data_IF_238858807521
#
_entry.id   IF_238858807521
#
_cell.length_a   1.000
_cell.length_b   1.000
_cell.length_c   1.000
_cell.angle_alpha   90.00
_cell.angle_beta   90.00
_cell.angle_gamma   90.00
#
_symmetry.space_group_name_H-M   'P 1'
#
loop_
_entity.id
_entity.type
_entity.pdbx_description
1 polymer ?
#
# COMPACT_ATOMS: atom_id res chain seq x y z
N UNK A 1 9.08 1.48 5.47
CA UNK A 1 8.03 0.30 5.64
C UNK A 1 8.08 -0.71 3.73
N UNK A 2 6.72 -0.27 3.08
CA UNK A 2 6.66 -0.49 2.12
C UNK A 2 7.64 -0.34 0.32
N UNK A 3 8.34 0.89 0.52
CA UNK A 3 9.75 0.95 -0.22
C UNK A 3 10.38 -0.31 0.36
N UNK A 4 10.98 -0.16 1.84
CA UNK A 4 11.88 -1.02 2.16
C UNK A 4 11.69 -2.19 1.75
N UNK A 5 10.53 -3.29 2.48
CA UNK A 5 9.95 -4.48 2.07
C UNK A 5 10.49 -4.56 0.36
N UNK A 6 9.69 -4.00 -0.27
CA UNK A 6 9.64 -3.77 -1.43
C UNK A 6 11.06 -4.22 -2.09
N UNK A 7 12.23 -3.72 -1.78
CA UNK A 7 13.72 -4.19 -1.81
C UNK A 7 14.31 -5.22 -1.04
N UNK A 8 13.48 -5.73 -0.05
CA UNK A 8 13.91 -6.74 0.04
C UNK A 8 14.67 -5.99 1.92
N UNK A 9 14.19 -5.10 2.40
CA UNK A 9 14.88 -4.59 3.70
C UNK A 9 13.98 -4.33 4.73
N UNK A 10 14.62 -4.74 5.69
CA UNK A 10 13.68 -4.82 6.92
C UNK A 10 13.14 -3.58 7.31
N UNK A 11 11.88 -3.33 8.21
CA UNK A 11 11.91 -2.06 8.60
C UNK A 11 11.24 -2.25 9.93
N UNK A 12 11.44 -0.90 10.79
CA UNK A 12 10.70 -1.29 11.99
C UNK A 12 9.76 0.13 12.25
N UNK A 13 8.23 0.24 12.76
CA UNK A 13 7.84 1.34 13.00
C UNK A 13 8.77 1.95 14.42
N UNK A 14 8.61 3.41 14.21
CA UNK A 14 9.90 3.63 14.78
C UNK A 14 9.33 4.01 16.08
N UNK A 15 8.19 3.89 16.68
CA UNK A 15 7.67 4.74 18.09
C UNK A 15 5.67 4.34 17.93
N UNK A 16 5.26 3.95 19.13
CA UNK A 16 4.10 3.67 19.32
C UNK A 16 3.28 5.16 19.19
N UNK A 17 3.77 6.08 20.61
CA UNK A 17 3.07 7.39 20.38
C UNK A 17 4.23 8.24 20.67
N UNK A 18 3.42 9.82 20.28
CA UNK A 18 4.22 10.78 20.38
C UNK A 18 5.82 10.89 21.66
N UNK A 19 6.75 11.43 20.82
CA UNK A 19 7.83 11.72 22.15
C UNK A 19 7.82 12.82 22.73
N UNK A 20 7.36 13.19 24.39
CA UNK A 20 7.10 13.90 24.99
C UNK A 20 8.17 14.36 26.07
N UNK A 21 9.27 14.50 25.59
CA UNK A 21 10.62 15.12 25.92
C UNK A 21 10.26 16.22 26.85
N UNK A 22 10.46 16.44 28.30
CA UNK A 22 10.88 17.23 29.16
C UNK A 22 11.58 18.53 28.61
N UNK A 23 11.25 20.05 27.80
CA UNK A 23 12.20 21.56 27.40
C UNK A 23 12.68 20.96 26.12
N UNK A 24 11.55 20.32 25.30
CA UNK A 24 11.79 20.10 23.82
C UNK A 24 10.28 19.84 23.53
N UNK A 25 9.78 20.41 21.84
CA UNK A 25 8.54 19.92 21.20
C UNK A 25 8.59 19.08 21.59
N UNK A 26 6.90 18.60 21.25
CA UNK A 26 6.42 17.46 21.09
C UNK A 26 6.57 16.75 19.53
N UNK A 27 7.72 15.49 19.83
CA UNK A 27 7.85 14.80 17.95
C UNK A 27 6.90 14.47 18.12
N UNK A 28 5.99 14.79 17.15
CA UNK A 28 4.41 14.13 16.24
C UNK A 28 4.59 12.62 15.62
N UNK A 29 5.85 12.02 15.85
CA UNK A 29 6.52 10.70 14.67
C UNK A 29 5.61 9.67 15.51
N UNK A 30 5.02 9.83 16.62
CA UNK A 30 4.19 8.40 16.55
C UNK A 30 2.80 8.26 16.66
N UNK A 31 2.65 6.38 16.43
CA UNK A 31 0.91 6.60 15.63
C UNK A 31 -0.31 6.98 16.51
N UNK A 32 0.07 7.42 18.08
CA UNK A 32 -0.71 7.54 18.62
C UNK A 32 -0.37 8.99 19.21
N UNK A 33 -1.20 10.10 19.40
CA UNK A 33 -1.08 11.37 19.45
C UNK A 33 -0.83 11.36 21.17
N UNK A 34 -0.12 12.08 21.94
CA UNK A 34 0.03 12.35 23.08
C UNK A 34 0.32 13.99 23.03
N UNK A 35 -0.52 14.70 24.71
CA UNK A 35 -0.40 15.57 25.16
C UNK A 35 0.86 16.35 25.30
N UNK A 36 0.79 17.69 25.63
CA UNK A 36 1.83 18.55 26.48
C UNK A 36 1.76 17.26 28.23
N UNK A 37 0.84 16.99 28.67
CA UNK A 37 1.25 16.53 30.33
C UNK A 37 0.92 15.13 30.19
N UNK A 38 1.97 14.63 28.93
CA UNK A 38 2.13 13.15 28.86
C UNK A 38 1.12 12.13 29.01
N UNK A 39 -0.69 12.29 28.38
CA UNK A 39 -1.13 11.56 28.18
C UNK A 39 -1.29 10.92 26.99
N UNK A 40 -2.14 10.00 26.50
CA UNK A 40 -2.08 9.50 24.94
C UNK A 40 -3.95 9.45 25.15
N UNK A 41 -4.46 10.51 24.03
CA UNK A 41 -5.84 11.05 24.33
C UNK A 41 -6.24 10.39 22.85
N UNK A 42 -5.47 10.24 21.41
CA UNK A 42 -5.88 10.12 20.20
C UNK A 42 -5.36 8.87 19.42
N UNK A 43 -6.07 8.38 18.47
CA UNK A 43 -4.90 7.63 17.28
C UNK A 43 -4.70 8.35 16.29
N UNK A 44 -3.91 8.48 15.42
CA UNK A 44 -3.41 8.88 14.35
C UNK A 44 -4.26 7.87 13.57
N UNK A 45 -3.81 8.93 11.88
CA UNK A 45 -4.19 8.19 10.72
C UNK A 45 -3.21 7.20 10.47
N UNK A 46 -2.06 7.53 10.97
CA UNK A 46 -0.72 6.67 10.25
C UNK A 46 -0.98 5.38 11.17
N UNK A 47 -1.60 5.24 12.85
CA UNK A 47 -1.79 4.23 13.13
C UNK A 47 -2.61 2.97 12.21
N UNK A 48 -3.45 3.55 11.29
CA UNK A 48 -4.61 2.59 10.87
C UNK A 48 -3.95 2.29 9.49
N UNK A 49 -2.91 3.06 9.25
CA UNK A 49 -1.75 2.51 7.73
C UNK A 49 -1.09 1.56 8.25
N UNK A 50 -0.60 1.64 9.32
CA UNK A 50 0.36 0.89 9.65
C UNK A 50 -0.33 -0.65 9.64
N UNK A 51 -1.42 -0.73 10.67
CA UNK A 51 -2.45 -1.89 10.69
C UNK A 51 -3.11 -2.32 9.56
N UNK A 52 -3.45 -1.50 8.43
CA UNK A 52 -3.56 -2.08 7.46
C UNK A 52 -2.79 -2.67 6.50
N UNK A 53 -1.50 -2.38 6.63
CA UNK A 53 -0.40 -2.42 5.74
C UNK A 53 -0.28 -3.71 6.84
N UNK A 54 0.57 -4.43 7.85
CA UNK A 54 0.98 -5.52 8.35
C UNK A 54 -0.06 -6.63 8.71
N UNK A 55 -1.59 -6.18 8.33
CA UNK A 55 -2.71 -6.76 8.53
C UNK A 55 -2.60 -8.07 6.73
N UNK A 56 -2.04 -7.39 5.67
CA UNK A 56 -1.55 -8.13 4.29
C UNK A 56 -0.34 -8.19 4.33
N UNK A 57 0.57 -7.54 4.96
CA UNK A 57 1.94 -8.15 4.35
C UNK A 57 2.57 -8.59 5.62
N UNK A 58 2.19 -9.71 5.65
CA UNK A 58 2.89 -10.92 6.75
C UNK A 58 3.69 -12.05 5.72
N UNK A 59 4.13 -13.09 6.79
CA UNK A 59 4.72 -13.92 6.46
C UNK A 59 4.16 -14.61 5.16
N UNK A 60 3.43 -14.92 4.95
CA UNK A 60 2.62 -15.81 3.98
C UNK A 60 2.73 -15.33 2.43
N UNK A 61 3.00 -13.76 2.24
CA UNK A 61 3.51 -13.27 1.11
C UNK A 61 5.03 -13.29 0.74
N UNK A 62 5.20 -13.82 -0.54
CA UNK A 62 6.76 -13.85 -1.02
C UNK A 62 6.96 -12.74 -2.17
N UNK A 63 7.67 -11.87 -2.64
CA UNK A 63 8.32 -11.21 -3.36
C UNK A 63 8.48 -11.93 -4.74
N UNK A 64 7.44 -11.11 -5.84
CA UNK A 64 7.76 -11.83 -7.26
C UNK A 64 9.23 -11.07 -7.64
N UNK A 65 10.25 -11.10 -8.10
CA UNK A 65 11.88 -10.30 -8.08
C UNK A 65 11.81 -9.92 -9.71
N UNK A 66 11.14 -11.13 -10.50
CA UNK A 66 11.49 -10.67 -12.00
C UNK A 66 10.02 -9.61 -12.25
N UNK A 67 10.61 -8.51 -13.44
CA UNK A 67 9.44 -7.41 -13.41
C UNK A 67 8.16 -7.84 -14.46
N UNK A 68 7.34 -7.89 -12.77
CA UNK A 68 6.27 -8.23 -13.01
C UNK A 68 4.87 -7.37 -12.65
N UNK A 69 5.49 -6.29 -12.99
CA UNK A 69 4.47 -4.78 -12.30
C UNK A 69 5.28 -3.93 -13.44
N UNK A 70 4.62 -3.20 -13.74
CA UNK A 70 4.78 -1.73 -14.30
C UNK A 70 3.67 -0.91 -14.43
N UNK A 71 3.77 0.83 -13.99
CA UNK A 71 2.73 1.61 -13.90
C UNK A 71 3.21 2.69 -15.10
N UNK A 72 1.87 2.88 -15.87
CA UNK A 72 2.14 4.10 -16.61
C UNK A 72 1.14 5.62 -15.98
N UNK A 73 1.40 6.34 -15.58
CA UNK A 73 1.06 6.96 -14.98
C UNK A 73 1.99 8.33 -15.96
N UNK A 74 1.03 9.84 -15.29
CA UNK A 74 1.78 10.81 -16.17
C UNK A 74 3.00 11.44 -14.60
N UNK A 75 3.46 10.84 -14.04
CA UNK A 75 4.47 11.15 -12.98
C UNK A 75 4.99 9.76 -12.28
N UNK A 76 6.31 9.92 -11.59
CA UNK A 76 7.44 8.31 -11.46
C UNK A 76 6.24 7.92 -10.46
N UNK A 77 6.11 6.18 -10.61
CA UNK A 77 6.13 5.15 -9.76
C UNK A 77 6.85 4.51 -8.40
N UNK A 78 6.74 4.14 -7.98
CA UNK A 78 7.17 2.28 -7.16
C UNK A 78 6.07 1.68 -7.17
N UNK A 79 6.54 0.41 -7.33
CA UNK A 79 5.31 -0.42 -8.12
C UNK A 79 5.98 -1.82 -6.83
N UNK A 80 5.74 -2.75 -7.08
CA UNK A 80 6.45 -3.98 -6.04
C UNK A 80 4.94 -5.31 -6.42
N UNK A 81 5.20 -6.66 -6.81
CA UNK A 81 4.28 -7.39 -6.86
C UNK A 81 4.72 -8.78 -5.62
N UNK A 82 3.86 -9.20 -5.37
CA UNK A 82 3.75 -10.79 -4.29
C UNK A 82 2.95 -11.26 -4.86
N UNK A 83 2.77 -12.92 -3.84
CA UNK A 83 2.26 -13.42 -4.07
C UNK A 83 2.41 -14.46 -2.91
N UNK A 84 1.09 -14.71 -2.56
CA UNK A 84 0.72 -15.97 -1.17
C UNK A 84 1.54 -17.21 -1.44
N UNK A 85 1.99 -17.42 -0.30
CA UNK A 85 2.75 -18.48 -1.12
C UNK A 85 2.63 -19.94 -1.03
N UNK A 86 1.36 -20.12 -0.19
CA UNK A 86 0.50 -21.33 -0.22
C UNK A 86 -0.56 -21.29 -1.72
N UNK A 87 -1.56 -20.28 -1.87
CA UNK A 87 -2.45 -20.24 -2.43
C UNK A 87 -2.10 -19.80 -3.87
N UNK A 88 -0.72 -19.14 -4.55
CA UNK A 88 -0.25 -18.76 -5.23
C UNK A 88 -1.05 -16.97 -5.80
N UNK A 89 -1.73 -16.66 -4.69
CA UNK A 89 -3.22 -15.65 -5.61
C UNK A 89 -2.00 -14.16 -5.64
N UNK A 90 -2.25 -13.62 -6.44
CA UNK A 90 -1.18 -11.89 -6.38
C UNK A 90 -1.83 -11.40 -5.96
N UNK A 91 -0.76 -10.36 -5.88
CA UNK A 91 -1.20 -8.86 -5.20
C UNK A 91 -0.11 -7.93 -5.72
N UNK A 92 -0.45 -6.93 -6.19
CA UNK A 92 0.67 -5.81 -6.72
C UNK A 92 -0.26 -4.63 -5.52
N UNK A 93 1.35 -3.92 -5.72
CA UNK A 93 1.46 -2.26 -4.41
C UNK A 93 2.26 -1.33 -5.10
N UNK A 94 1.47 0.08 -5.14
CA UNK A 94 2.45 0.99 -6.20
C UNK A 94 1.57 2.38 -5.34
N UNK A 95 2.10 3.09 -5.91
CA UNK A 95 2.20 4.81 -5.34
C UNK A 95 2.79 6.13 -6.27
N UNK A 96 2.54 6.84 -6.23
CA UNK A 96 3.20 8.29 -6.80
C UNK A 96 4.34 8.46 -5.82
N UNK A 97 5.56 7.77 -6.01
CA UNK A 97 7.02 8.70 -5.48
C UNK A 97 7.74 9.69 -6.25
N UNK A 98 6.93 10.80 -7.12
CA UNK A 98 7.37 11.56 -7.56
C UNK A 98 7.94 12.75 -6.65
N UNK A 99 7.31 13.24 -5.58
CA UNK A 99 7.05 14.09 -4.78
C UNK A 99 7.06 13.73 -2.96
N UNK A 100 7.20 14.68 -2.66
CA UNK A 100 6.80 14.69 -0.81
C UNK A 100 5.36 14.29 -0.90
N UNK A 101 4.63 13.67 -0.18
CA UNK A 101 2.94 13.39 0.19
C UNK A 101 2.36 14.39 0.45
N UNK A 102 1.18 14.78 0.08
CA UNK A 102 0.41 15.79 0.91
C UNK A 102 -0.98 15.33 1.19
N UNK A 103 -1.59 16.03 1.77
CA UNK A 103 -2.96 16.41 2.63
C UNK A 103 -4.06 15.82 1.39
N UNK A 104 -4.22 16.23 0.54
CA UNK A 104 -5.01 16.49 -0.15
C UNK A 104 -5.66 15.05 -0.95
N UNK A 105 -4.99 13.78 -1.14
CA UNK A 105 -5.38 12.47 -1.47
C UNK A 105 -6.27 12.33 -2.56
N UNK A 106 -5.88 13.41 -3.35
CA UNK A 106 -6.34 13.30 -4.93
C UNK A 106 -6.02 11.91 -5.71
N UNK A 107 -6.51 11.49 -6.64
CA UNK A 107 -6.51 10.11 -7.33
C UNK A 107 -7.06 10.96 -8.53
N UNK A 108 -5.62 10.29 -9.72
CA UNK A 108 -5.36 10.21 -10.61
C UNK A 108 -5.35 8.78 -11.45
N UNK A 109 -6.05 8.67 -12.75
CA UNK A 109 -5.96 7.70 -13.07
C UNK A 109 -4.40 6.79 -13.99
N UNK A 110 -4.21 5.68 -13.15
CA UNK A 110 -3.30 5.19 -14.15
C UNK A 110 -3.25 3.99 -14.65
N UNK A 111 -2.63 3.22 -15.77
CA UNK A 111 -2.38 2.19 -16.24
C UNK A 111 -1.94 1.13 -15.50
N UNK A 112 -1.86 -0.33 -14.86
CA UNK A 112 -0.89 -0.94 -14.36
C UNK A 112 -0.99 -2.38 -15.25
N UNK A 113 0.09 -2.92 -15.55
CA UNK A 113 0.21 -3.91 -16.96
C UNK A 113 1.47 -4.88 -15.82
N UNK A 114 0.74 -6.46 -15.47
CA UNK A 114 0.88 -7.36 -15.07
C UNK A 114 1.53 -8.22 -14.81
N UNK A 115 2.57 -9.32 -15.37
CA UNK A 115 3.38 -9.77 -15.48
C UNK A 115 3.19 -11.23 -15.28
N UNK A 116 2.87 -12.59 -15.91
CA UNK A 116 3.02 -13.61 -15.28
C UNK A 116 1.75 -13.95 -13.66
N UNK A 117 1.02 -13.18 -13.44
CA UNK A 117 0.28 -13.45 -12.41
C UNK A 117 -1.49 -12.98 -12.39
N UNK A 118 -2.09 -13.95 -12.51
CA UNK A 118 -3.14 -14.31 -12.61
C UNK A 118 -4.59 -13.44 -11.76
N UNK A 119 -4.96 -12.40 -12.02
CA UNK A 119 -6.09 -12.45 -11.11
C UNK A 119 -7.36 -12.70 -11.66
N UNK A 120 -8.40 -13.07 -10.84
CA UNK A 120 -9.75 -13.66 -10.93
C UNK A 120 -10.96 -12.56 -10.37
N UNK A 121 -10.82 -12.37 -9.71
CA UNK A 121 -11.47 -11.17 -8.52
C UNK A 121 -10.77 -10.50 -7.82
N UNK A 122 -10.24 -9.34 -9.00
CA UNK A 122 -9.70 -8.42 -8.03
C UNK A 122 -10.25 -7.24 -7.43
N UNK A 123 -9.13 -6.63 -6.49
CA UNK A 123 -10.36 -5.36 -5.63
C UNK A 123 -9.05 -4.42 -5.72
N UNK A 124 -9.39 -3.19 -5.59
CA UNK A 124 -8.50 -1.98 -5.48
C UNK A 124 -8.81 -1.69 -3.99
N UNK A 125 -7.22 -1.49 -3.07
CA UNK A 125 -7.36 -1.15 -1.57
C UNK A 125 -6.83 -0.40 -1.65
N UNK A 126 -7.29 0.89 -0.31
CA UNK A 126 -6.01 1.89 -0.18
C UNK A 126 -6.30 1.72 1.06
N UNK A 127 -4.68 1.49 1.25
CA UNK A 127 -4.17 1.31 2.69
C UNK A 127 -4.09 2.20 3.85
N UNK A 128 -4.26 3.49 3.27
CA UNK A 128 -4.20 5.32 4.44
C UNK A 128 -5.79 4.18 4.61
N UNK A 129 -7.02 4.75 3.90
CA UNK A 129 -8.15 4.04 5.04
C UNK A 129 -8.69 2.84 5.25
N UNK A 130 -7.99 1.87 4.66
CA UNK A 130 -8.28 0.40 4.74
C UNK A 130 -9.87 -0.09 4.11
N UNK A 131 -10.20 0.74 3.04
CA UNK A 131 -10.84 0.59 2.26
C UNK A 131 -11.06 -0.11 0.98
N UNK A 132 -11.84 -0.90 0.71
CA UNK A 132 -11.56 -2.17 -0.32
C UNK A 132 -12.67 -2.08 -1.05
N UNK A 133 -12.35 -1.84 -2.69
CA UNK A 133 -13.29 -1.62 -4.05
C UNK A 133 -13.19 -2.32 -4.92
N UNK A 134 -14.39 -3.13 -5.56
CA UNK A 134 -14.21 -4.14 -6.31
C UNK A 134 -13.59 -3.10 -7.73
N UNK A 135 -12.86 -4.25 -8.23
CA UNK A 135 -12.63 -3.54 -9.73
C UNK A 135 -13.79 -3.90 -10.62
N UNK A 136 -14.14 -3.34 -11.91
CA UNK A 136 -14.66 -3.12 -12.65
C UNK A 136 -14.30 -4.36 -13.86
N UNK A 137 -14.77 -5.21 -13.86
CA UNK A 137 -14.63 -6.36 -15.02
C UNK A 137 -14.01 -5.32 -16.22
N UNK A 138 -14.88 -4.34 -16.84
CA UNK A 138 -13.88 -4.01 -17.92
C UNK A 138 -12.96 -2.99 -17.57
N UNK A 139 -12.15 -2.39 -16.82
CA UNK A 139 -10.83 -2.14 -16.33
C UNK A 139 -10.08 -3.11 -16.39
N UNK A 140 -9.92 -4.94 -16.07
CA UNK A 140 -9.51 -5.75 -16.46
C UNK A 140 -9.14 -6.46 -18.11
N UNK A 141 -8.57 -5.93 -18.55
CA UNK A 141 -7.85 -7.00 -19.68
C UNK A 141 -7.14 -7.94 -19.48
N UNK A 142 -6.94 -9.17 -20.18
CA UNK A 142 -6.20 -10.51 -20.24
C UNK A 142 -5.37 -10.52 -21.64
N UNK A 143 -4.33 -10.49 -21.86
CA UNK A 143 -3.82 -10.42 -23.09
C UNK A 143 -2.40 -11.68 -22.83
N UNK A 144 -2.59 -12.45 -23.14
CA UNK A 144 -1.54 -13.54 -22.79
C UNK A 144 -1.37 -13.82 -21.53
N UNK A 145 0.46 -13.31 -21.28
CA UNK A 145 0.78 -13.46 -19.90
C UNK A 145 0.32 -12.22 -19.11
N UNK A 146 0.02 -11.22 -19.91
CA UNK A 146 -0.61 -10.07 -19.51
C UNK A 146 -1.90 -9.55 -18.83
N UNK A 147 -1.79 -8.90 -17.33
CA UNK A 147 -2.90 -8.35 -17.28
C UNK A 147 -3.40 -7.06 -17.41
N UNK A 148 -3.97 -5.92 -17.99
CA UNK A 148 -3.76 -4.86 -18.16
C UNK A 148 -4.94 -4.42 -16.95
N UNK A 149 -4.78 -3.37 -15.90
CA UNK A 149 -5.72 -2.33 -15.28
C UNK A 149 -5.94 -1.43 -15.97
N UNK A 150 -7.06 -0.42 -16.28
CA UNK A 150 -7.40 0.44 -17.14
C UNK A 150 -7.59 1.52 -15.54
N UNK A 151 -7.59 2.98 -15.67
CA UNK A 151 -8.10 3.73 -14.48
C UNK A 151 -8.60 3.25 -13.45
N UNK A 152 -7.13 2.53 -12.79
CA UNK A 152 -6.29 2.57 -10.95
C UNK A 152 -6.22 3.62 -10.84
N UNK A 153 -7.19 4.61 -9.57
CA UNK A 153 -6.83 5.32 -9.00
C UNK A 153 -5.50 5.33 -8.16
N UNK A 154 -4.85 5.93 -8.64
CA UNK A 154 -3.35 6.25 -8.10
C UNK A 154 -3.21 7.53 -7.77
N UNK A 155 -2.28 8.09 -6.25
CA UNK A 155 -1.76 8.85 -5.90
C UNK A 155 -0.64 8.30 -5.15
N UNK A 156 -0.16 9.49 -4.10
CA UNK A 156 1.65 9.65 -3.22
C UNK A 156 1.06 9.04 -2.12
N UNK A 157 0.12 7.92 -1.72
CA UNK A 157 0.12 6.80 -0.89
C UNK A 157 -0.08 5.54 -1.57
N UNK A 158 0.61 4.03 -0.73
CA UNK A 158 0.22 3.10 -1.11
C UNK A 158 -1.04 2.64 -1.53
N UNK A 159 -1.44 1.81 -2.43
CA UNK A 159 -2.72 1.40 -2.90
C UNK A 159 -2.54 0.26 -3.36
N UNK A 160 -3.05 -1.20 -3.08
CA UNK A 160 -3.08 -2.49 -3.45
C UNK A 160 -4.02 -3.15 -5.00
N UNK A 161 -3.73 -3.55 -5.98
CA UNK A 161 -4.33 -4.33 -6.77
C UNK A 161 -4.34 -6.05 -6.31
N UNK A 162 -5.33 -6.41 -5.52
CA UNK A 162 -5.19 -7.89 -5.06
C UNK A 162 -6.02 -8.81 -5.37
N UNK A 163 -5.64 -10.17 -4.94
CA UNK A 163 -7.02 -11.14 -4.57
C UNK A 163 -8.56 -10.72 -3.82
N UNK A 164 -9.55 -10.60 -3.99
CA UNK A 164 -10.31 -10.43 -2.92
C UNK A 164 -10.25 -11.40 -1.71
N UNK A 165 -10.26 -12.73 -2.00
CA UNK A 165 -9.71 -13.82 -0.80
C UNK A 165 -8.73 -13.62 -0.34
N UNK A 166 -7.61 -12.57 -0.88
CA UNK A 166 -6.46 -12.38 -0.09
C UNK A 166 -6.57 -11.56 1.35
N UNK A 167 -7.87 -10.29 1.11
CA UNK A 167 -7.90 -8.72 1.47
C UNK A 167 -8.96 -9.40 2.69
N UNK A 168 -10.14 -9.71 2.06
CA UNK A 168 -11.42 -10.43 2.81
C UNK A 168 -11.08 -11.81 3.19
N UNK A 169 -10.81 -12.28 4.41
CA UNK A 169 -10.55 -13.67 4.41
C UNK A 169 -12.21 -14.00 5.62
#
# INVERSE_FOLDING_TARGET
>A
MLGDLGHDVESAVFTICDFNHKGREINRKGLLHATADRRVDGIKLAYYAVQNTVAVFDDTLARVTAPAVSVMADASSACFAYRHVKTGAPLVVLWDNSGTPDDAFVTRPAQVTVKDLVFQEPVWVDLITGRVYELPADRMVKAGVFTLFKDVPFYDAPVLIAEKALILK
#
